data_IF_756493710996
#
_entry.id   IF_756493710996
#
_cell.length_a   1.000
_cell.length_b   1.000
_cell.length_c   1.000
_cell.angle_alpha   90.00
_cell.angle_beta   90.00
_cell.angle_gamma   90.00
#
_symmetry.space_group_name_H-M   'P 1'
#
loop_
_entity.id
_entity.type
_entity.pdbx_description
1 polymer ?
#
# COMPACT_ATOMS: atom_id res chain seq x y z
N UNK A 1 7.65 -21.30 3.37
CA UNK A 1 7.17 -22.56 3.64
C UNK A 1 7.63 -23.66 2.09
N UNK A 2 7.92 -24.59 1.69
CA UNK A 2 8.32 -25.10 0.50
C UNK A 2 7.66 -24.79 -0.69
N UNK A 3 8.12 -24.76 -1.95
CA UNK A 3 7.60 -24.85 -3.42
C UNK A 3 6.34 -25.77 -2.87
N UNK A 4 5.45 -25.88 -2.84
CA UNK A 4 4.74 -26.92 -2.87
C UNK A 4 4.63 -27.56 -4.41
N UNK A 5 4.84 -29.25 -4.57
CA UNK A 5 5.01 -29.74 -5.61
C UNK A 5 3.58 -29.68 -6.18
N UNK A 6 3.23 -28.55 -6.57
CA UNK A 6 2.28 -28.37 -7.47
C UNK A 6 1.36 -29.90 -8.02
N UNK A 7 -0.22 -29.96 -7.51
CA UNK A 7 -0.85 -31.79 -7.89
C UNK A 7 -1.00 -31.17 -9.57
N UNK A 8 -1.05 -32.52 -10.61
CA UNK A 8 -0.79 -32.00 -11.54
C UNK A 8 -2.20 -31.39 -12.21
N UNK A 9 -2.52 -30.55 -13.34
CA UNK A 9 -3.79 -30.12 -13.61
C UNK A 9 -4.77 -31.37 -14.26
N UNK A 10 -5.76 -31.89 -14.02
CA UNK A 10 -6.57 -32.96 -14.49
C UNK A 10 -7.05 -32.46 -15.53
N UNK A 11 -7.78 -33.46 -16.54
CA UNK A 11 -8.16 -33.13 -17.87
C UNK A 11 -9.41 -31.90 -17.83
N UNK A 12 -10.43 -32.22 -16.68
CA UNK A 12 -11.38 -31.02 -16.34
C UNK A 12 -10.80 -29.42 -16.21
N UNK A 13 -9.86 -29.55 -15.22
CA UNK A 13 -9.17 -28.44 -14.76
C UNK A 13 -8.79 -27.80 -16.08
N UNK A 14 -8.02 -28.43 -17.21
CA UNK A 14 -7.37 -27.86 -18.65
C UNK A 14 -8.49 -27.25 -18.88
N UNK A 15 -9.93 -27.54 -19.18
CA UNK A 15 -11.41 -27.15 -19.99
C UNK A 15 -11.45 -26.07 -19.11
N UNK A 16 -11.74 -26.10 -17.93
CA UNK A 16 -11.57 -24.80 -16.99
C UNK A 16 -11.46 -23.42 -17.70
N UNK A 17 -10.11 -23.81 -17.73
CA UNK A 17 -8.80 -22.50 -17.74
C UNK A 17 -9.24 -22.72 -19.97
N UNK A 18 -9.43 -23.12 -20.45
CA UNK A 18 -9.86 -23.23 -21.89
C UNK A 18 -11.29 -22.19 -22.31
N UNK A 19 -12.24 -23.00 -21.38
CA UNK A 19 -13.84 -21.88 -21.12
C UNK A 19 -13.48 -20.85 -20.59
N UNK A 20 -12.81 -20.43 -20.05
CA UNK A 20 -12.78 -18.87 -19.47
C UNK A 20 -12.48 -17.69 -20.94
N UNK A 21 -11.97 -18.31 -21.79
CA UNK A 21 -12.11 -17.38 -22.69
C UNK A 21 -13.30 -17.19 -23.70
N UNK A 22 -14.04 -18.33 -23.71
CA UNK A 22 -14.94 -18.61 -24.76
C UNK A 22 -16.69 -18.49 -24.12
N UNK A 23 -16.76 -19.73 -23.16
CA UNK A 23 -17.63 -19.64 -22.16
C UNK A 23 -17.42 -19.23 -20.29
N UNK A 24 -17.76 -18.20 -19.90
CA UNK A 24 -17.31 -18.30 -18.47
C UNK A 24 -18.74 -18.77 -17.40
N UNK A 25 -19.87 -19.30 -18.30
CA UNK A 25 -20.51 -19.62 -17.16
C UNK A 25 -20.54 -21.00 -17.62
N UNK A 26 -20.13 -22.29 -18.58
CA UNK A 26 -19.62 -23.26 -18.43
C UNK A 26 -18.43 -23.50 -17.42
N UNK A 27 -17.40 -22.60 -17.83
CA UNK A 27 -16.35 -22.36 -16.91
C UNK A 27 -16.41 -22.48 -15.66
N UNK A 28 -17.47 -22.00 -14.92
CA UNK A 28 -18.13 -21.73 -13.53
C UNK A 28 -18.42 -22.88 -12.93
N UNK A 29 -19.63 -23.22 -13.98
CA UNK A 29 -20.53 -24.84 -13.42
C UNK A 29 -19.18 -25.89 -13.49
N UNK A 30 -18.08 -26.04 -14.37
CA UNK A 30 -17.38 -26.98 -14.37
C UNK A 30 -16.52 -26.75 -13.12
N UNK A 31 -16.24 -25.54 -13.06
CA UNK A 31 -15.06 -25.00 -11.92
C UNK A 31 -16.11 -25.80 -10.09
N UNK A 32 -17.44 -25.17 -10.49
CA UNK A 32 -17.91 -25.74 -8.70
C UNK A 32 -17.93 -27.30 -9.01
N UNK A 33 -18.19 -27.40 -10.02
CA UNK A 33 -17.86 -29.58 -10.03
C UNK A 33 -16.80 -29.76 -9.05
N UNK A 34 -15.49 -29.46 -9.50
CA UNK A 34 -14.29 -29.78 -9.23
C UNK A 34 -13.86 -30.16 -8.11
N UNK A 35 -13.59 -31.01 -7.15
CA UNK A 35 -12.85 -31.10 -5.60
C UNK A 35 -12.16 -29.65 -5.01
N UNK A 36 -12.34 -29.48 -4.42
CA UNK A 36 -11.33 -28.36 -3.51
C UNK A 36 -9.81 -28.37 -3.96
N UNK A 37 -8.91 -29.89 -3.82
CA UNK A 37 -7.65 -29.69 -4.32
C UNK A 37 -7.57 -29.32 -5.53
N UNK A 38 -8.83 -29.83 -6.41
CA UNK A 38 -8.30 -29.34 -7.75
C UNK A 38 -8.43 -28.29 -8.26
N UNK A 39 -9.53 -27.57 -7.47
CA UNK A 39 -9.63 -26.02 -7.73
C UNK A 39 -8.33 -25.13 -7.14
N UNK A 40 -7.96 -25.89 -5.98
CA UNK A 40 -6.92 -25.31 -5.44
C UNK A 40 -5.16 -25.53 -6.26
N UNK A 41 -5.35 -26.67 -6.95
CA UNK A 41 -4.47 -26.85 -8.33
C UNK A 41 -4.01 -26.31 -9.41
N UNK A 42 -5.49 -25.51 -10.31
CA UNK A 42 -5.51 -24.83 -10.98
C UNK A 42 -5.56 -23.55 -10.88
N UNK A 43 -5.74 -22.98 -9.82
CA UNK A 43 -5.72 -21.46 -9.55
C UNK A 43 -3.99 -21.87 -9.31
N UNK A 44 -3.48 -22.55 -8.83
CA UNK A 44 -2.08 -21.88 -8.23
C UNK A 44 -0.80 -22.35 -9.30
N UNK A 45 -1.14 -23.47 -10.31
CA UNK A 45 -0.46 -23.65 -11.73
C UNK A 45 -0.93 -22.39 -12.18
N UNK A 46 -2.30 -21.55 -12.33
CA UNK A 46 -2.79 -20.55 -13.56
C UNK A 46 -1.50 -19.34 -13.01
N UNK A 47 -1.79 -19.53 -11.77
CA UNK A 47 -0.93 -17.91 -10.86
C UNK A 47 0.50 -18.14 -11.07
N UNK A 48 1.36 -18.97 -11.64
CA UNK A 48 2.61 -19.24 -12.13
C UNK A 48 3.03 -19.19 -13.75
N UNK A 49 1.51 -18.82 -14.33
CA UNK A 49 1.66 -18.97 -15.96
C UNK A 49 1.03 -17.83 -16.14
N UNK A 50 -0.26 -16.89 -15.59
CA UNK A 50 -0.80 -15.84 -16.25
C UNK A 50 -1.71 -15.85 -14.91
N UNK A 51 -1.08 -14.66 -13.81
CA UNK A 51 -1.76 -14.68 -12.51
C UNK A 51 -3.06 -14.05 -13.10
N UNK A 52 -3.36 -12.82 -13.95
CA UNK A 52 -4.59 -12.12 -14.11
C UNK A 52 -5.19 -13.48 -14.36
N UNK A 53 -5.32 -14.53 -15.42
CA UNK A 53 -6.43 -15.65 -15.70
C UNK A 53 -6.68 -16.06 -13.98
N UNK A 54 -5.73 -16.34 -13.25
CA UNK A 54 -5.86 -17.16 -12.14
C UNK A 54 -6.75 -16.28 -10.91
N UNK A 55 -6.79 -14.60 -11.13
CA UNK A 55 -7.62 -13.95 -10.00
C UNK A 55 -8.90 -14.23 -11.26
N UNK A 56 -9.16 -14.44 -12.29
CA UNK A 56 -10.52 -14.21 -13.08
C UNK A 56 -10.91 -15.71 -12.72
N UNK A 57 -10.31 -17.19 -12.41
CA UNK A 57 -10.54 -17.97 -11.67
C UNK A 57 -11.34 -18.36 -10.46
N UNK A 58 -10.79 -17.60 -9.78
CA UNK A 58 -11.05 -16.92 -8.32
C UNK A 58 -13.02 -16.22 -8.34
N UNK A 59 -12.83 -15.53 -9.17
CA UNK A 59 -14.28 -14.97 -9.43
C UNK A 59 -15.10 -15.53 -10.52
N UNK A 60 -14.91 -16.51 -10.83
CA UNK A 60 -16.08 -17.81 -11.21
C UNK A 60 -16.82 -18.48 -10.22
N UNK A 61 -16.42 -18.29 -8.78
CA UNK A 61 -16.87 -19.04 -7.78
C UNK A 61 -17.66 -17.72 -6.99
N UNK A 62 -18.63 -18.16 -5.74
CA UNK A 62 -19.10 -17.34 -5.11
C UNK A 62 -18.10 -16.87 -3.84
N UNK A 63 -17.66 -16.06 -3.00
CA UNK A 63 -16.59 -15.67 -2.18
C UNK A 63 -16.36 -16.42 -0.91
N UNK A 64 -17.11 -17.36 -0.73
CA UNK A 64 -17.27 -18.39 0.20
C UNK A 64 -16.40 -19.74 -0.52
N UNK A 65 -16.49 -20.28 -1.54
CA UNK A 65 -15.62 -20.82 -2.07
C UNK A 65 -14.40 -20.37 -2.66
N UNK A 66 -14.33 -19.08 -2.90
CA UNK A 66 -13.08 -18.41 -3.49
C UNK A 66 -12.23 -18.28 -2.42
N UNK A 67 -12.69 -17.81 -0.87
CA UNK A 67 -12.03 -17.86 0.41
C UNK A 67 -11.03 -18.92 0.73
N UNK A 68 -12.28 -20.46 0.40
CA UNK A 68 -11.87 -21.74 0.55
C UNK A 68 -10.48 -22.31 -0.14
N UNK A 69 -10.58 -21.74 -1.61
CA UNK A 69 -9.75 -21.40 -2.17
C UNK A 69 -8.41 -20.81 -2.01
N UNK A 70 -8.56 -19.67 -1.72
CA UNK A 70 -7.15 -18.41 -1.27
C UNK A 70 -6.72 -19.11 0.18
N UNK A 71 -7.15 -19.92 1.02
CA UNK A 71 -6.60 -20.48 2.27
C UNK A 71 -5.92 -21.64 1.56
N UNK A 72 -6.25 -22.26 0.76
CA UNK A 72 -5.78 -23.27 0.39
C UNK A 72 -4.37 -23.29 -0.61
N UNK A 73 -4.59 -22.25 -1.46
CA UNK A 73 -3.07 -21.46 -1.47
C UNK A 73 -2.00 -21.06 -1.01
N UNK A 74 -0.56 -21.37 -1.34
CA UNK A 74 0.44 -21.04 -0.29
C UNK A 74 0.61 -19.37 -0.76
N UNK A 75 1.58 -18.59 0.11
CA UNK A 75 1.53 -17.34 0.01
C UNK A 75 2.18 -16.52 -1.14
N UNK A 76 3.47 -17.64 -1.64
CA UNK A 76 4.06 -16.80 -2.99
C UNK A 76 2.79 -16.75 -3.63
N UNK A 77 1.86 -17.99 -4.01
CA UNK A 77 1.57 -17.90 -4.98
C UNK A 77 0.31 -16.83 -5.04
N UNK A 78 -0.92 -16.55 -3.81
CA UNK A 78 -1.40 -15.84 -3.35
C UNK A 78 -0.58 -14.16 -3.97
N UNK A 79 0.64 -14.06 -3.05
CA UNK A 79 0.89 -12.92 -3.61
C UNK A 79 1.35 -12.41 -5.05
N UNK A 80 1.84 -13.11 -6.00
CA UNK A 80 1.81 -13.29 -7.52
C UNK A 80 -0.06 -13.17 -7.87
N UNK A 81 -0.73 -13.03 -7.41
CA UNK A 81 -2.29 -13.09 -7.97
C UNK A 81 -2.21 -11.92 -7.69
N UNK A 82 -2.35 -11.51 -6.33
CA UNK A 82 -2.32 -9.99 -5.95
C UNK A 82 -1.50 -9.07 -6.95
N UNK A 83 -0.21 -9.12 -6.80
CA UNK A 83 0.36 -8.20 -7.73
C UNK A 83 0.02 -8.25 -8.87
N UNK A 84 -0.31 -9.32 -9.76
CA UNK A 84 -1.19 -9.04 -11.44
C UNK A 84 -2.37 -7.94 -11.10
N UNK A 85 -3.20 -7.22 -10.59
CA UNK A 85 -3.69 -6.49 -10.29
C UNK A 85 -3.08 -4.83 -11.02
N UNK A 86 -3.67 -4.57 -11.98
CA UNK A 86 -3.98 -3.12 -11.63
C UNK A 86 -4.45 -2.75 -10.58
N UNK A 87 -3.85 -1.60 -10.22
CA UNK A 87 -4.86 -0.34 -8.70
C UNK A 87 -6.15 -0.84 -8.97
N UNK A 88 -7.35 -0.84 -9.47
CA UNK A 88 -8.44 -0.96 -9.84
C UNK A 88 -8.89 -2.15 -9.21
N UNK A 89 -8.55 -3.64 -8.57
CA UNK A 89 -9.25 -4.61 -8.68
C UNK A 89 -8.36 -5.67 -7.19
N UNK A 90 -8.99 -4.88 -6.20
CA UNK A 90 -8.80 -4.81 -4.98
C UNK A 90 -9.47 -6.55 -4.12
N UNK A 91 -10.55 -6.77 -5.21
CA UNK A 91 -11.18 -7.93 -4.84
C UNK A 91 -10.53 -9.10 -4.51
N UNK A 92 -9.34 -9.87 -4.54
CA UNK A 92 -8.60 -11.00 -4.24
C UNK A 92 -8.18 -10.80 -2.81
N UNK A 93 -8.12 -9.54 -2.13
CA UNK A 93 -7.44 -8.78 -0.98
C UNK A 93 -8.80 -9.30 0.20
N UNK A 94 -9.69 -9.20 -0.01
CA UNK A 94 -11.45 -9.52 0.61
C UNK A 94 -11.72 -11.07 0.68
N UNK A 95 -10.79 -11.55 -0.05
CA UNK A 95 -10.88 -12.95 0.36
C UNK A 95 -9.44 -13.36 1.21
N UNK A 96 -8.52 -12.87 1.20
CA UNK A 96 -7.68 -13.23 2.24
C UNK A 96 -7.51 -13.04 3.75
N UNK A 97 -7.57 -14.26 4.64
CA UNK A 97 -7.92 -14.22 5.77
C UNK A 97 -6.72 -13.16 6.76
N UNK A 98 -7.57 -11.94 7.68
CA UNK A 98 -6.35 -11.58 8.42
C UNK A 98 -4.63 -11.79 8.98
N UNK A 99 -5.17 -12.65 9.49
CA UNK A 99 -4.13 -13.47 9.95
C UNK A 99 -2.65 -13.77 8.74
N UNK A 100 -3.35 -13.62 7.42
CA UNK A 100 -1.90 -14.01 6.57
C UNK A 100 -1.60 -12.83 5.54
N UNK A 101 -2.36 -11.75 6.17
CA UNK A 101 -1.58 -10.18 5.17
C UNK A 101 -0.01 -10.09 5.46
N UNK A 102 0.28 -9.63 6.54
CA UNK A 102 1.45 -9.57 6.80
C UNK A 102 2.44 -10.55 6.13
N UNK A 103 2.36 -11.43 6.87
CA UNK A 103 3.30 -13.13 5.92
C UNK A 103 3.46 -12.58 4.12
N UNK A 104 2.29 -11.96 3.06
CA UNK A 104 2.08 -11.80 2.33
C UNK A 104 2.91 -10.55 1.97
N UNK A 105 2.54 -9.80 2.41
CA UNK A 105 3.02 -8.20 2.63
C UNK A 105 5.52 -8.39 2.70
N UNK A 106 5.64 -9.49 3.72
CA UNK A 106 7.10 -9.78 3.54
C UNK A 106 7.18 -10.34 2.43
N UNK A 107 6.53 -10.87 1.59
CA UNK A 107 6.48 -11.36 0.35
C UNK A 107 7.11 -10.50 -0.58
N UNK A 108 6.38 -9.11 -0.20
CA UNK A 108 6.74 -8.11 -0.95
C UNK A 108 8.47 -7.30 -0.79
N UNK A 109 8.79 -7.82 0.17
CA UNK A 109 10.07 -7.42 1.02
C UNK A 109 11.33 -8.28 -0.17
N UNK A 110 10.65 -9.64 0.12
CA UNK A 110 11.42 -10.39 -0.30
C UNK A 110 11.96 -10.71 -1.34
N UNK A 111 10.83 -10.32 -2.58
CA UNK A 111 11.16 -10.68 -3.91
C UNK A 111 10.74 -9.45 -4.76
N UNK A 112 10.69 -8.15 -4.36
CA UNK A 112 10.90 -7.06 -5.21
C UNK A 112 11.39 -6.11 -4.12
N UNK A 113 12.06 -5.73 -2.93
CA UNK A 113 12.71 -4.84 -2.76
C UNK A 113 14.07 -4.71 -2.50
N UNK A 114 15.04 -4.20 -3.28
CA UNK A 114 16.28 -3.93 -2.77
C UNK A 114 16.44 -3.15 -1.59
N UNK A 115 15.60 -2.49 -0.85
CA UNK A 115 15.78 -2.32 0.55
C UNK A 115 14.49 -2.77 1.67
N UNK A 116 14.08 -3.92 1.54
CA UNK A 116 13.43 -4.49 2.58
C UNK A 116 12.63 -3.65 3.36
N UNK A 117 11.44 -2.87 2.71
CA UNK A 117 10.35 -2.45 3.02
C UNK A 117 9.13 -2.67 2.37
N UNK A 118 8.13 -2.90 2.91
CA UNK A 118 6.78 -3.57 2.12
C UNK A 118 6.11 -2.29 1.37
N UNK A 119 5.96 -2.25 -0.03
CA UNK A 119 5.25 -1.13 -0.52
C UNK A 119 3.99 -0.35 0.02
N UNK A 120 4.32 0.82 0.56
CA UNK A 120 3.26 1.45 1.54
C UNK A 120 2.06 1.14 0.65
N UNK A 121 1.97 1.25 -0.83
CA UNK A 121 0.59 1.73 -1.35
C UNK A 121 -0.33 0.45 -1.56
N UNK A 122 0.41 -1.15 -1.47
CA UNK A 122 0.19 -2.12 -1.20
C UNK A 122 -0.91 -1.87 0.21
N UNK A 123 -0.23 -1.43 1.02
CA UNK A 123 -0.79 -1.97 2.75
C UNK A 123 -1.99 -0.58 2.41
N UNK A 124 -1.60 0.55 1.90
CA UNK A 124 -2.74 1.50 1.82
C UNK A 124 -4.13 0.35 0.84
N UNK A 125 -4.00 -0.43 -0.19
CA UNK A 125 -5.29 -1.10 -0.88
C UNK A 125 -5.77 -2.39 -0.34
N UNK A 126 -4.65 -2.97 0.89
CA UNK A 126 -5.62 -3.71 2.20
C UNK A 126 -6.74 -2.85 2.90
N UNK A 127 -6.02 -1.88 3.56
CA UNK A 127 -6.74 -1.47 4.41
C UNK A 127 -8.03 -1.09 3.86
N UNK A 128 -8.19 -0.15 2.54
CA UNK A 128 -9.20 -0.15 1.77
C UNK A 128 -10.60 -1.06 1.74
N UNK A 129 -9.97 -2.31 1.54
CA UNK A 129 -10.34 -3.77 1.34
C UNK A 129 -11.38 -4.08 2.62
N UNK A 130 -10.76 -3.87 3.65
CA UNK A 130 -11.48 -4.44 4.75
C UNK A 130 -12.20 -3.29 5.45
N UNK A 131 -12.39 -2.25 5.02
CA UNK A 131 -13.14 -0.94 5.40
C UNK A 131 -14.91 -1.29 5.76
N UNK A 132 -14.83 -2.09 4.36
CA UNK A 132 -16.67 -3.29 4.45
C UNK A 132 -16.85 -4.21 5.58
N UNK A 133 -15.44 -4.77 6.46
CA UNK A 133 -15.61 -5.86 6.82
C UNK A 133 -15.93 -5.35 8.25
N UNK A 134 -16.20 -6.77 9.12
CA UNK A 134 -16.73 -6.01 10.65
C UNK A 134 -15.18 -5.84 11.69
N UNK A 135 -15.94 -5.01 12.48
CA UNK A 135 -14.71 -4.79 13.77
C UNK A 135 -13.54 -5.31 14.16
N UNK A 136 -14.14 -6.56 14.44
CA UNK A 136 -13.23 -7.78 14.60
C UNK A 136 -12.32 -7.61 13.57
N UNK A 137 -12.53 -8.44 12.31
CA UNK A 137 -11.92 -7.98 11.73
C UNK A 137 -11.08 -7.53 10.98
N UNK A 138 -11.35 -6.13 11.00
CA UNK A 138 -10.51 -4.98 10.88
C UNK A 138 -9.73 -5.10 11.95
N UNK A 139 -9.77 -4.94 13.52
CA UNK A 139 -8.91 -4.91 14.31
C UNK A 139 -8.01 -5.75 14.49
N UNK A 140 -7.90 -7.27 13.87
CA UNK A 140 -7.67 -8.29 13.61
C UNK A 140 -6.16 -7.42 12.26
N UNK A 141 -6.77 -7.42 11.19
CA UNK A 141 -6.22 -6.50 10.01
C UNK A 141 -5.16 -5.75 11.03
N UNK A 142 -5.77 -4.96 11.50
CA UNK A 142 -4.46 -3.61 12.44
C UNK A 142 -3.61 -4.29 13.16
N UNK A 143 -3.60 -5.49 14.07
CA UNK A 143 -3.09 -6.44 14.92
C UNK A 143 -1.85 -6.78 13.93
N UNK A 144 -1.83 -6.86 12.96
CA UNK A 144 -1.15 -7.74 12.14
C UNK A 144 -0.28 -6.88 11.44
N UNK A 145 -0.50 -5.54 11.26
CA UNK A 145 0.25 -4.75 10.24
C UNK A 145 1.28 -4.05 10.97
N UNK A 146 2.61 -4.47 10.44
CA UNK A 146 3.85 -3.09 11.05
C UNK A 146 2.69 -1.86 10.49
N UNK A 147 2.69 -1.17 12.30
CA UNK A 147 2.09 0.51 12.05
C UNK A 147 3.22 1.31 11.15
N UNK A 148 4.28 0.98 11.29
CA UNK A 148 5.17 2.15 10.43
C UNK A 148 5.06 1.85 8.50
N UNK A 149 5.00 0.51 7.98
CA UNK A 149 3.92 0.65 7.08
C UNK A 149 2.86 0.98 6.78
N UNK A 150 2.04 1.22 7.73
CA UNK A 150 0.56 1.72 7.51
C UNK A 150 0.99 3.41 7.65
N UNK A 151 1.76 3.82 8.42
CA UNK A 151 2.68 5.40 8.30
C UNK A 151 3.17 5.65 7.67
N UNK A 152 3.72 4.67 6.90
CA UNK A 152 4.64 5.29 5.35
C UNK A 152 3.22 5.11 4.48
N UNK A 153 2.33 4.34 4.63
CA UNK A 153 1.11 4.19 3.37
C UNK A 153 0.42 5.67 3.38
N UNK A 154 0.19 6.54 4.57
CA UNK A 154 -0.63 7.71 5.26
C UNK A 154 0.08 8.70 4.65
N UNK A 155 1.18 9.16 4.69
CA UNK A 155 2.71 9.87 4.79
C UNK A 155 2.09 11.20 3.65
N UNK A 156 1.90 10.92 2.36
CA UNK A 156 2.02 11.50 1.40
C UNK A 156 0.23 12.24 1.35
N UNK A 157 -0.11 11.47 2.19
CA UNK A 157 -2.34 11.57 2.42
C UNK A 157 -2.70 13.15 3.52
N UNK A 158 -1.79 12.81 4.23
CA UNK A 158 -1.75 13.84 5.17
C UNK A 158 -1.84 15.12 4.82
N UNK A 159 -2.72 16.36 4.37
CA UNK A 159 -2.29 17.53 4.34
C UNK A 159 -2.22 18.12 5.51
N UNK A 160 -0.85 18.65 5.68
CA UNK A 160 -0.98 19.75 6.38
C UNK A 160 -1.45 21.07 6.54
N UNK A 161 -2.12 21.28 7.77
CA UNK A 161 -3.16 22.10 8.13
C UNK A 161 -2.15 23.58 7.60
N UNK A 162 -2.86 24.34 5.94
CA UNK A 162 -2.61 25.51 5.86
C UNK A 162 -3.36 26.63 7.11
N UNK A 163 -2.40 27.55 7.82
CA UNK A 163 -3.00 28.18 8.82
C UNK A 163 -3.69 29.11 8.06
N UNK A 164 -5.01 28.89 7.97
CA UNK A 164 -6.29 30.29 7.70
C UNK A 164 -6.36 30.89 8.70
N UNK A 165 -5.49 31.55 8.91
CA UNK A 165 -5.14 32.86 9.58
C UNK A 165 -4.50 33.84 8.96
N UNK A 166 -5.16 34.70 8.44
CA UNK A 166 -4.74 35.75 7.52
C UNK A 166 -3.08 36.39 8.05
N UNK A 167 -2.09 36.17 7.65
CA UNK A 167 -0.82 37.08 7.92
C UNK A 167 -0.08 36.64 6.76
N UNK A 168 0.64 37.42 5.56
CA UNK A 168 1.10 36.89 4.41
C UNK A 168 2.49 36.43 4.91
N UNK A 169 2.95 35.41 3.98
CA UNK A 169 4.45 35.01 3.61
C UNK A 169 5.49 35.18 4.79
N UNK A 170 6.50 34.00 4.92
CA UNK A 170 7.53 33.69 3.97
C UNK A 170 8.00 32.28 4.70
N UNK A 171 8.28 31.54 3.66
CA UNK A 171 9.47 30.88 3.95
C UNK A 171 9.10 29.22 4.97
N UNK A 172 9.29 28.07 4.22
CA UNK A 172 9.81 26.81 4.51
C UNK A 172 9.55 26.28 5.20
N UNK A 173 8.91 25.18 6.04
CA UNK A 173 8.74 24.36 6.86
C UNK A 173 7.08 24.09 7.17
N UNK A 174 6.28 23.94 6.99
CA UNK A 174 5.10 24.13 7.84
C UNK A 174 4.64 23.22 8.77
N UNK A 175 4.74 23.63 9.91
CA UNK A 175 4.77 22.91 11.16
C UNK A 175 3.72 22.90 11.43
N UNK A 176 2.47 22.10 12.03
CA UNK A 176 1.05 21.48 12.44
C UNK A 176 1.03 22.86 13.47
N UNK A 177 -0.15 23.29 13.32
CA UNK A 177 -0.73 23.87 14.28
C UNK A 177 -0.85 23.67 15.61
N UNK A 178 -0.43 24.96 16.76
CA UNK A 178 0.00 24.88 17.90
C UNK A 178 -1.12 23.32 18.97
N UNK A 179 -2.40 23.97 18.38
CA UNK A 179 -3.55 23.17 18.76
C UNK A 179 -3.87 21.85 18.38
N UNK A 180 -3.04 21.36 17.21
CA UNK A 180 -2.62 19.88 17.04
C UNK A 180 -1.67 19.45 17.77
N UNK A 181 -1.02 19.71 17.77
CA UNK A 181 0.06 18.87 18.95
C UNK A 181 -0.31 18.93 20.23
N UNK A 182 -0.92 20.23 20.48
CA UNK A 182 -1.75 19.57 22.04
C UNK A 182 -2.76 18.41 22.25
N UNK A 183 -3.75 18.62 21.35
CA UNK A 183 -4.82 17.71 21.43
C UNK A 183 -4.37 16.35 20.94
N UNK A 184 -2.88 16.05 20.27
CA UNK A 184 -1.92 14.99 20.13
C UNK A 184 -1.56 14.48 21.43
N UNK A 185 -0.54 15.58 21.94
CA UNK A 185 0.09 14.69 23.53
C UNK A 185 -0.99 15.02 24.75
N UNK A 186 -2.59 15.15 24.38
CA UNK A 186 -3.28 14.60 25.45
C UNK A 186 -4.24 13.50 24.90
N UNK A 187 -3.89 13.18 23.77
CA UNK A 187 -4.70 11.70 22.95
C UNK A 187 -6.46 12.29 23.10
N UNK A 188 -6.75 13.39 22.57
CA UNK A 188 -7.87 14.37 22.34
C UNK A 188 -7.90 13.92 20.58
N UNK A 189 -6.94 13.47 20.03
CA UNK A 189 -6.94 14.22 18.13
C UNK A 189 -7.98 13.22 17.88
N UNK A 190 -8.61 14.01 17.04
CA UNK A 190 -9.58 13.02 16.24
C UNK A 190 -9.49 12.65 14.19
N UNK A 191 -10.14 12.14 13.84
CA UNK A 191 -9.64 11.75 12.46
C UNK A 191 -10.29 13.38 12.03
N UNK A 192 -11.23 13.93 12.16
CA UNK A 192 -11.98 15.07 11.83
C UNK A 192 -10.95 16.16 11.97
N UNK A 193 -9.74 16.38 13.25
CA UNK A 193 -9.36 17.36 13.19
C UNK A 193 -7.68 17.13 11.65
N UNK A 194 -7.61 15.97 11.07
CA UNK A 194 -6.88 16.35 10.05
C UNK A 194 -7.70 16.78 8.52
N UNK A 195 -6.51 17.52 7.88
CA UNK A 195 -6.54 17.54 6.47
C UNK A 195 -6.21 16.32 5.96
N UNK A 196 -6.95 16.04 4.73
CA UNK A 196 -6.64 14.60 4.39
C UNK A 196 -6.73 14.99 2.95
N UNK A 197 -5.73 14.71 1.79
CA UNK A 197 -5.99 14.63 0.34
C UNK A 197 -7.29 13.90 -0.54
N UNK A 198 -7.58 12.73 0.46
CA UNK A 198 -9.11 12.36 -0.41
C UNK A 198 -9.88 12.00 1.09
N UNK A 199 -11.34 11.29 0.14
CA UNK A 199 -12.63 10.70 1.43
C UNK A 199 -12.28 9.50 1.89
N UNK A 200 -11.52 8.96 1.01
CA UNK A 200 -11.31 7.40 1.60
C UNK A 200 -10.61 7.19 2.40
N UNK A 201 -9.22 8.15 2.62
CA UNK A 201 -7.90 8.49 3.76
C UNK A 201 -8.97 8.86 5.13
N UNK A 202 -9.63 9.78 4.95
CA UNK A 202 -10.68 10.20 6.15
C UNK A 202 -11.11 8.86 6.87
N UNK A 203 -12.20 8.21 5.86
CA UNK A 203 -12.79 6.87 6.01
C UNK A 203 -12.04 5.75 6.96
N UNK A 204 -10.49 5.38 5.97
CA UNK A 204 -9.81 4.54 7.36
C UNK A 204 -9.20 4.83 8.29
N UNK A 205 -8.83 6.53 8.50
CA UNK A 205 -8.74 7.07 9.47
C UNK A 205 -9.46 6.81 10.72
N UNK A 206 -11.01 7.16 10.27
CA UNK A 206 -12.06 7.06 11.09
C UNK A 206 -12.31 5.90 11.75
N UNK A 207 -11.97 4.60 10.98
CA UNK A 207 -12.15 3.10 11.17
C UNK A 207 -11.22 2.65 11.94
N UNK A 208 -10.19 3.42 12.14
CA UNK A 208 -9.06 3.23 12.73
C UNK A 208 -9.21 3.95 14.59
N UNK A 209 -9.66 4.81 14.16
CA UNK A 209 -10.26 5.82 15.64
C UNK A 209 -10.99 5.17 16.19
N UNK A 210 -12.14 4.52 15.68
CA UNK A 210 -13.19 3.70 16.40
C UNK A 210 -12.73 2.69 16.74
N UNK A 211 -12.01 1.80 15.85
CA UNK A 211 -11.86 0.30 16.40
C UNK A 211 -10.60 0.31 17.58
N UNK A 212 -9.36 1.21 17.46
CA UNK A 212 -8.72 1.28 18.45
C UNK A 212 -8.01 3.10 18.37
N UNK A 213 -8.34 3.63 19.20
CA UNK A 213 -8.00 5.23 19.33
C UNK A 213 -6.66 5.40 19.58
N UNK A 214 -6.20 4.14 20.27
CA UNK A 214 -4.83 4.27 20.56
C UNK A 214 -3.77 3.86 19.56
N UNK A 215 -4.22 2.91 18.80
CA UNK A 215 -3.48 3.03 17.66
C UNK A 215 -3.81 4.22 16.54
N UNK A 216 -5.00 4.91 16.57
CA UNK A 216 -4.59 6.22 15.66
C UNK A 216 -3.57 6.74 15.96
N UNK A 217 -3.67 7.21 17.42
CA UNK A 217 -2.62 8.14 18.03
C UNK A 217 -1.38 8.36 17.73
N UNK A 218 -0.98 6.52 18.07
CA UNK A 218 0.72 6.23 17.61
C UNK A 218 1.10 6.40 16.07
N UNK A 219 -0.26 5.92 15.67
CA UNK A 219 -0.09 6.12 13.77
C UNK A 219 0.23 7.97 13.79
N UNK A 220 -0.60 8.36 14.01
CA UNK A 220 0.13 10.19 13.63
C UNK A 220 0.95 10.18 14.21
N UNK A 221 1.14 9.93 15.07
CA UNK A 221 3.03 10.42 16.17
C UNK A 221 3.79 9.67 15.81
N UNK A 222 3.73 8.45 14.65
CA UNK A 222 4.56 8.00 14.15
C UNK A 222 4.67 8.63 12.41
N UNK A 223 4.17 9.44 12.01
CA UNK A 223 4.26 10.13 10.62
C UNK A 223 5.12 11.32 10.81
N UNK A 224 4.79 12.15 12.01
CA UNK A 224 5.14 12.97 12.39
C UNK A 224 6.67 13.30 12.27
N UNK A 225 7.00 12.14 13.25
CA UNK A 225 7.99 11.96 13.39
C UNK A 225 9.15 11.11 12.34
N UNK A 226 8.87 10.52 11.92
CA UNK A 226 9.22 9.84 10.46
C UNK A 226 9.81 11.14 9.27
N UNK A 227 8.46 12.37 9.05
CA UNK A 227 8.78 12.96 8.57
C UNK A 227 9.80 14.32 8.92
N UNK A 228 9.75 14.66 10.20
CA UNK A 228 11.08 15.35 11.00
C UNK A 228 12.22 15.02 10.04
N UNK A 229 12.59 13.45 10.26
CA UNK A 229 13.66 13.12 10.03
C UNK A 229 14.12 12.93 8.57
N UNK A 230 13.25 12.67 7.67
CA UNK A 230 13.25 12.61 6.22
C UNK A 230 13.52 14.28 5.85
N UNK A 231 12.77 15.23 6.71
CA UNK A 231 13.12 16.79 6.25
C UNK A 231 14.66 17.05 7.06
N UNK A 232 14.87 16.95 7.86
CA UNK A 232 16.54 17.12 8.60
C UNK A 232 17.17 16.26 7.75
N UNK A 233 17.05 14.85 7.10
CA UNK A 233 18.11 14.30 6.30
C UNK A 233 18.46 14.77 5.00
N UNK A 234 17.33 15.63 4.39
CA UNK A 234 17.22 16.13 2.90
C UNK A 234 18.09 17.44 3.32
N UNK A 235 17.43 18.51 4.48
CA UNK A 235 19.02 19.68 4.76
C UNK A 235 19.87 19.61 4.85
N UNK A 236 20.61 18.26 5.99
CA UNK A 236 21.88 17.92 5.71
C UNK A 236 22.30 17.26 4.49
N UNK A 237 21.60 16.67 3.68
CA UNK A 237 22.74 16.82 2.11
C UNK A 237 22.60 17.69 1.32
N UNK A 238 21.02 18.71 1.72
CA UNK A 238 21.39 20.33 0.61
C UNK A 238 22.71 20.82 1.21
N UNK A 239 22.84 21.21 3.02
CA UNK A 239 23.95 21.81 3.15
C UNK A 239 25.49 21.27 2.77
N UNK A 240 25.45 20.10 3.05
CA UNK A 240 26.62 19.14 2.17
C UNK A 240 26.83 19.46 0.75
N UNK A 241 26.02 19.78 -0.08
CA UNK A 241 25.52 19.80 -1.58
C UNK A 241 25.84 21.60 -1.67
N UNK A 242 25.39 22.55 -1.13
CA UNK A 242 25.89 24.08 -0.50
C UNK A 242 27.68 23.94 -0.43
N UNK A 243 27.81 23.42 0.77
CA UNK A 243 29.29 23.33 1.09
C UNK A 243 30.26 22.38 0.06
N UNK A 244 29.69 22.00 -1.08
CA UNK A 244 30.38 21.08 -2.08
C UNK A 244 30.69 21.66 -2.84
N UNK A 245 29.29 22.71 -3.48
CA UNK A 245 29.41 23.34 -4.34
C UNK A 245 30.15 24.89 -4.28
N UNK A 246 30.03 25.22 -3.12
CA UNK A 246 31.07 26.31 -2.46
C UNK A 246 30.29 27.72 -3.32
N UNK A 247 30.59 29.03 -2.53
CA UNK A 247 29.57 30.14 -3.52
C UNK A 247 30.22 30.55 -4.84
N UNK A 248 29.19 30.12 -5.61
CA UNK A 248 29.59 30.22 -6.98
C UNK A 248 29.55 31.90 -7.52
N UNK A 249 29.10 32.88 -6.42
CA UNK A 249 28.85 34.03 -6.50
C UNK A 249 30.73 34.14 -7.41
N UNK A 250 31.81 33.83 -6.96
CA UNK A 250 32.78 34.48 -7.28
C UNK A 250 32.70 33.92 -8.49
N UNK A 251 32.58 32.79 -9.61
CA UNK A 251 32.45 31.83 -10.74
C UNK A 251 31.81 33.02 -11.57
N UNK A 252 30.71 33.62 -11.09
CA UNK A 252 29.63 34.43 -11.84
C UNK A 252 30.76 35.81 -12.08
N UNK A 253 31.32 36.46 -11.41
CA UNK A 253 31.65 37.76 -11.61
C UNK A 253 32.67 37.89 -12.61
N UNK A 254 33.36 36.21 -12.74
CA UNK A 254 34.57 36.13 -13.86
C UNK A 254 34.47 35.75 -14.85
N UNK A 255 33.16 35.43 -15.02
CA UNK A 255 32.58 35.32 -16.55
C UNK A 255 31.94 36.35 -17.37
N UNK A 256 31.18 37.37 -16.92
CA UNK A 256 31.19 38.43 -17.20
C UNK A 256 32.20 39.55 -17.86
N UNK A 257 33.65 39.17 -16.93
CA UNK A 257 34.81 39.97 -17.59
C UNK A 257 35.36 39.21 -18.93
N UNK A 258 34.76 37.85 -19.39
CA UNK A 258 35.25 37.62 -20.73
C UNK A 258 34.27 37.92 -21.92
N UNK A 259 33.35 38.85 -21.86
CA UNK A 259 32.58 39.18 -22.39
C UNK A 259 32.98 40.45 -23.47
N UNK A 260 34.07 40.21 -24.21
CA UNK A 260 34.41 41.65 -24.66
C UNK A 260 33.57 41.95 -26.04
N UNK A 261 32.65 42.94 -26.36
CA UNK A 261 31.96 43.01 -27.57
C UNK A 261 32.60 43.41 -28.66
N UNK A 262 32.60 42.15 -29.60
CA UNK A 262 33.15 42.76 -30.66
C UNK A 262 32.56 43.90 -30.93
N UNK A 263 33.17 45.39 -31.16
CA UNK A 263 32.67 46.63 -32.19
C UNK A 263 32.25 46.27 -33.39
N UNK A 264 31.59 46.66 -33.95
CA UNK A 264 30.84 46.50 -35.46
C UNK A 264 32.27 47.03 -36.40
#
# INVERSE_FOLDING_TARGET
MQDTLLAPISQHGKRVVDLLKTDRQEASQLMESLSREEQISIVSHQASKDPRAAQELLFLLDDNKSRDIVEGIGDRTLFRIMKSQSSTHIGVLTLVNPDRVQSILDLDQELFSTKGVTDPQTAYHWMVSFLEEDDATFSQLLSRLDIRVVASAFQDKIVRPSAKSGEADDEEGGTFPADFMVKLDRNELKPDDLEVSDEETLDILTRIYLTDEAYFIDLISIMLREEDLKTRSAEEAFDRIQQQVGDMSEFTEEADEMFIPLDE
#
